data_IF_406490518902
#
_entry.id   IF_406490518902
#
_cell.length_a   1.000
_cell.length_b   1.000
_cell.length_c   1.000
_cell.angle_alpha   90.00
_cell.angle_beta   90.00
_cell.angle_gamma   90.00
#
_symmetry.space_group_name_H-M   'P 1'
#
loop_
_entity.id
_entity.type
_entity.pdbx_description
1 polymer ?
#
# COMPACT_ATOMS: atom_id res chain seq x y z
N UNK A 1 6.64 11.15 1.54
CA UNK A 1 6.12 9.86 1.81
C UNK A 1 6.15 9.52 3.12
N UNK A 2 4.97 8.65 3.20
CA UNK A 2 4.88 8.27 4.79
C UNK A 2 4.38 6.79 5.14
N UNK A 3 5.63 6.23 6.05
CA UNK A 3 4.99 4.96 6.88
C UNK A 3 4.13 5.09 7.53
N UNK A 4 3.27 3.74 7.68
CA UNK A 4 2.45 2.99 8.60
C UNK A 4 2.45 1.54 8.72
N UNK A 5 2.86 1.29 10.50
CA UNK A 5 2.99 0.18 10.38
C UNK A 5 2.06 -0.11 11.80
N UNK A 6 1.10 -1.25 11.24
CA UNK A 6 0.43 -1.77 12.60
C UNK A 6 0.66 -3.08 13.20
N UNK A 7 1.76 -2.89 14.35
CA UNK A 7 1.85 -4.18 14.95
C UNK A 7 0.64 -5.43 15.37
N UNK A 8 -0.36 -4.83 15.36
CA UNK A 8 -1.36 -5.55 15.67
C UNK A 8 -1.90 -6.69 14.33
N UNK A 9 -2.06 -6.10 13.34
CA UNK A 9 -2.33 -6.91 11.52
C UNK A 9 -0.74 -7.48 11.51
N UNK A 10 0.25 -6.59 11.85
CA UNK A 10 1.85 -7.37 10.89
C UNK A 10 1.74 -6.28 9.39
N UNK A 11 1.48 -5.56 9.39
CA UNK A 11 1.16 -4.73 7.90
C UNK A 11 1.69 -3.44 7.88
N UNK A 12 2.23 -3.06 6.47
CA UNK A 12 3.36 -1.58 6.78
C UNK A 12 2.58 -1.58 5.74
N UNK A 13 2.24 0.54 5.77
CA UNK A 13 1.71 0.57 4.49
C UNK A 13 2.68 2.14 4.27
N UNK A 14 2.89 1.85 3.05
CA UNK A 14 3.95 3.20 2.19
C UNK A 14 3.02 4.04 1.79
N UNK A 15 2.91 5.43 2.07
CA UNK A 15 2.13 6.10 0.98
C UNK A 15 3.37 7.10 0.32
N UNK A 16 2.70 7.15 -1.06
CA UNK A 16 3.55 7.97 -1.75
C UNK A 16 3.17 9.26 -2.30
N UNK A 17 2.34 9.14 -2.49
CA UNK A 17 1.52 10.50 -3.27
C UNK A 17 0.40 10.56 -2.17
N UNK A 18 -0.21 11.85 -1.88
CA UNK A 18 -1.36 11.96 -1.33
C UNK A 18 -2.19 12.34 -2.09
N UNK A 19 -2.16 11.65 -3.59
CA UNK A 19 -3.27 11.88 -4.35
C UNK A 19 -4.61 10.45 -4.23
N UNK A 20 -5.68 11.06 -4.60
CA UNK A 20 -6.96 10.13 -4.13
C UNK A 20 -6.93 8.80 -4.87
N UNK A 21 -6.93 7.60 -4.14
CA UNK A 21 -6.90 6.04 -4.68
C UNK A 21 -7.64 6.00 -6.01
N UNK A 22 -7.91 6.04 -6.88
CA UNK A 22 -8.55 5.05 -8.07
C UNK A 22 -8.78 3.71 -7.74
N UNK A 23 -7.54 3.26 -7.94
CA UNK A 23 -8.10 1.33 -8.20
C UNK A 23 -6.91 1.15 -6.84
N UNK A 24 -6.60 -0.30 -6.29
CA UNK A 24 -6.34 -1.10 -5.96
C UNK A 24 -6.11 -2.65 -6.05
N UNK A 25 -4.83 -3.09 -6.81
CA UNK A 25 -4.62 -4.38 -6.64
C UNK A 25 -3.96 -4.95 -6.00
N UNK A 26 -3.84 -6.72 -5.80
CA UNK A 26 -3.06 -6.78 -5.08
C UNK A 26 -1.55 -7.85 -5.88
N UNK A 27 -0.77 -7.33 -6.25
CA UNK A 27 0.25 -7.17 -7.46
C UNK A 27 0.94 -8.59 -6.89
N UNK A 28 1.16 -9.57 -5.64
CA UNK A 28 1.79 -10.52 -5.08
C UNK A 28 0.88 -11.13 -3.92
N UNK A 29 0.90 -11.92 -3.46
CA UNK A 29 0.21 -12.96 -2.64
C UNK A 29 0.72 -11.74 -1.09
N UNK A 30 -0.14 -10.78 -0.31
CA UNK A 30 0.36 -9.93 0.82
C UNK A 30 0.85 -8.66 -0.04
N UNK A 31 0.93 -8.18 -0.91
CA UNK A 31 1.30 -7.25 -1.86
C UNK A 31 0.40 -6.64 -2.37
N UNK A 32 -0.52 -5.37 -1.79
CA UNK A 32 -1.28 -4.75 -2.13
C UNK A 32 -0.75 -3.15 -2.58
N UNK A 33 -1.18 -2.96 -3.75
CA UNK A 33 -0.52 -1.17 -4.62
C UNK A 33 -2.40 -0.57 -4.78
N UNK A 34 -2.10 0.84 -4.40
CA UNK A 34 -3.21 1.64 -4.56
C UNK A 34 -2.57 2.63 -5.89
N UNK A 35 -3.21 3.08 -6.98
CA UNK A 35 -2.97 3.50 -8.03
C UNK A 35 -3.98 4.45 -8.32
N UNK A 36 -3.85 5.70 -8.88
CA UNK A 36 -4.47 6.73 -8.99
C UNK A 36 -5.38 6.75 -10.20
N UNK A 37 -6.31 7.89 -10.87
CA UNK A 37 -7.05 7.74 -11.95
C UNK A 37 -6.23 7.99 -13.45
N UNK A 38 -5.00 8.36 -13.00
CA UNK A 38 -3.53 7.74 -14.09
C UNK A 38 -3.16 7.02 -14.53
N UNK A 39 -3.23 5.95 -13.37
CA UNK A 39 -2.20 4.65 -13.42
C UNK A 39 -1.28 4.79 -12.60
N UNK A 40 -0.92 5.93 -11.60
CA UNK A 40 0.32 6.16 -11.00
C UNK A 40 0.06 5.25 -9.65
N UNK A 41 1.43 5.35 -9.06
CA UNK A 41 1.55 4.28 -7.27
C UNK A 41 0.83 5.63 -6.63
N UNK A 42 -0.24 5.21 -5.84
CA UNK A 42 -0.10 5.98 -4.65
C UNK A 42 -0.04 5.27 -2.86
N UNK A 43 0.56 4.06 -3.34
CA UNK A 43 1.07 3.52 -2.05
C UNK A 43 0.93 1.74 -2.23
N UNK A 44 1.45 1.40 -1.78
CA UNK A 44 1.49 0.17 -0.80
C UNK A 44 1.50 -0.29 0.18
N UNK A 45 0.75 -1.37 0.34
CA UNK A 45 0.51 -2.10 1.94
C UNK A 45 1.18 -3.14 1.53
N UNK A 46 2.05 -3.78 2.78
CA UNK A 46 2.63 -5.24 2.81
C UNK A 46 2.36 -5.93 3.95
N UNK A 47 1.66 -6.86 3.68
CA UNK A 47 0.70 -8.08 4.98
C UNK A 47 1.68 -8.74 4.79
N UNK A 48 2.02 -9.03 6.60
CA UNK A 48 2.68 -10.21 7.13
C UNK A 48 4.38 -9.82 7.08
N UNK A 49 4.74 -8.17 7.66
CA UNK A 49 5.92 -8.14 7.58
C UNK A 49 6.82 -8.66 7.94
N UNK A 50 6.85 -9.38 8.84
CA UNK A 50 7.21 -9.98 9.70
C UNK A 50 7.75 -11.55 9.42
N UNK A 51 7.12 -11.90 8.83
CA UNK A 51 7.55 -13.20 7.75
C UNK A 51 8.54 -13.42 6.79
#
# INVERSE_FOLDING_TARGET
>A
MKLDFDPISDAAYFEISSTEVETTEEVEPGIIVDYDQDGHMVGIEVLSVSK
#
